data_IF_840891940942
#
_entry.id   IF_840891940942
#
_cell.length_a   1.000
_cell.length_b   1.000
_cell.length_c   1.000
_cell.angle_alpha   90.00
_cell.angle_beta   90.00
_cell.angle_gamma   90.00
#
_symmetry.space_group_name_H-M   'P 1'
#
loop_
_entity.id
_entity.type
_entity.pdbx_description
1 polymer ?
#
# COMPACT_ATOMS: atom_id res chain seq x y z
N UNK A 1 4.56 3.44 -13.17
CA UNK A 1 3.54 2.39 -13.35
C UNK A 1 3.07 2.18 -14.52
N UNK A 2 2.76 0.48 -14.27
CA UNK A 2 2.06 -0.07 -15.38
C UNK A 2 0.76 -0.51 -15.26
N UNK A 3 -0.25 -1.12 -15.98
CA UNK A 3 -1.58 -1.96 -15.36
C UNK A 3 -0.28 -3.33 -15.44
N UNK A 4 -1.60 -3.99 -13.84
CA UNK A 4 -0.97 -5.32 -13.85
C UNK A 4 -2.42 -5.66 -13.43
N UNK A 5 -2.45 -7.13 -14.55
CA UNK A 5 -3.57 -7.78 -14.20
C UNK A 5 -3.38 -8.86 -13.15
N UNK A 6 -4.21 -9.03 -12.58
CA UNK A 6 -4.42 -9.35 -11.00
C UNK A 6 -5.45 -10.72 -11.20
N UNK A 7 -4.68 -11.88 -10.90
CA UNK A 7 -5.92 -13.62 -10.70
C UNK A 7 -6.04 -13.66 -9.64
N UNK A 8 -7.22 -13.67 -9.13
CA UNK A 8 -7.68 -14.28 -7.32
C UNK A 8 -8.07 -15.64 -7.98
N UNK A 9 -7.78 -16.93 -7.41
CA UNK A 9 -7.98 -17.89 -7.44
C UNK A 9 -9.03 -18.42 -6.45
N UNK A 10 -10.13 -18.54 -6.65
CA UNK A 10 -11.65 -19.09 -5.77
C UNK A 10 -11.75 -20.21 -4.80
N UNK A 11 -11.49 -20.48 -3.47
CA UNK A 11 -11.64 -21.72 -3.11
C UNK A 11 -12.97 -21.84 -2.40
N UNK A 12 -13.56 -23.10 -2.10
CA UNK A 12 -14.90 -23.23 -1.38
C UNK A 12 -14.01 -22.82 0.11
N UNK A 13 -15.34 -22.72 0.99
CA UNK A 13 -15.06 -22.32 2.45
C UNK A 13 -14.59 -21.09 2.69
N UNK A 14 -14.59 -20.00 1.16
CA UNK A 14 -14.15 -18.90 1.97
C UNK A 14 -15.35 -18.01 1.56
N UNK A 15 -14.98 -16.51 1.43
CA UNK A 15 -16.35 -15.52 0.82
C UNK A 15 -17.71 -16.52 -0.23
N UNK A 16 -18.35 -16.25 -0.09
CA UNK A 16 -19.03 -16.36 -1.45
C UNK A 16 -18.92 -15.90 -2.80
N UNK A 17 -18.85 -16.97 -3.80
CA UNK A 17 -18.57 -15.97 -5.10
C UNK A 17 -19.43 -15.21 -5.42
N UNK A 18 -20.53 -14.76 -5.31
CA UNK A 18 -21.59 -13.55 -5.61
C UNK A 18 -20.95 -12.61 -4.68
N UNK A 19 -20.69 -12.77 -3.71
CA UNK A 19 -20.26 -11.73 -2.21
C UNK A 19 -18.92 -11.03 -3.27
N UNK A 20 -17.94 -11.58 -3.58
CA UNK A 20 -16.79 -11.65 -4.85
C UNK A 20 -16.99 -10.78 -5.66
N UNK A 21 -17.84 -11.37 -6.30
CA UNK A 21 -18.83 -10.59 -7.88
C UNK A 21 -19.27 -9.54 -7.72
N UNK A 22 -20.19 -9.29 -6.74
CA UNK A 22 -21.04 -8.19 -6.09
C UNK A 22 -20.09 -6.81 -5.61
N UNK A 23 -18.83 -7.27 -5.00
CA UNK A 23 -17.68 -5.94 -4.80
C UNK A 23 -16.50 -5.99 -5.39
N UNK A 24 -15.95 -6.95 -6.25
CA UNK A 24 -15.93 -6.54 -8.01
C UNK A 24 -16.49 -5.64 -9.08
N UNK A 25 -17.95 -5.99 -8.63
CA UNK A 25 -18.59 -4.79 -9.82
C UNK A 25 -18.58 -3.43 -9.13
N UNK A 26 -18.92 -3.43 -7.70
CA UNK A 26 -18.81 -2.33 -7.11
C UNK A 26 -17.71 -1.53 -7.22
N UNK A 27 -16.40 -2.25 -7.62
CA UNK A 27 -14.92 -1.81 -7.63
C UNK A 27 -14.97 -1.35 -9.50
N UNK A 28 -15.52 -2.00 -10.30
CA UNK A 28 -15.95 -1.35 -11.77
C UNK A 28 -16.66 -0.05 -11.63
N UNK A 29 -17.58 0.54 -10.84
CA UNK A 29 -18.00 1.34 -11.03
C UNK A 29 -17.67 2.58 -9.87
N UNK A 30 -17.01 2.27 -8.98
CA UNK A 30 -16.37 3.34 -8.42
C UNK A 30 -15.10 4.00 -9.15
N UNK A 31 -15.27 5.48 -9.30
CA UNK A 31 -13.94 6.20 -9.79
C UNK A 31 -13.95 5.93 -11.23
N UNK A 32 -15.22 5.88 -11.68
CA UNK A 32 -15.44 6.45 -13.25
C UNK A 32 -14.21 5.70 -14.28
N UNK A 33 -14.13 4.38 -14.14
CA UNK A 33 -12.83 3.97 -14.77
C UNK A 33 -12.56 4.30 -16.45
N UNK A 34 -11.74 4.88 -16.57
CA UNK A 34 -10.99 5.46 -17.94
C UNK A 34 -10.17 4.66 -19.02
N UNK A 35 -8.97 3.96 -17.52
CA UNK A 35 -8.07 3.55 -18.62
C UNK A 35 -7.71 1.60 -18.02
N UNK A 36 -8.32 1.34 -16.90
CA UNK A 36 -8.17 0.22 -16.27
C UNK A 36 -9.36 -0.66 -16.87
N UNK A 37 -9.04 -2.17 -17.14
CA UNK A 37 -10.09 -3.20 -17.65
C UNK A 37 -10.80 -3.33 -16.71
N UNK A 38 -12.09 -3.02 -16.61
CA UNK A 38 -13.16 -4.29 -16.24
C UNK A 38 -12.94 -5.40 -15.68
N UNK A 39 -13.11 -5.83 -14.40
CA UNK A 39 -13.34 -7.08 -13.75
C UNK A 39 -13.91 -8.30 -14.96
N UNK A 40 -13.47 -9.37 -14.49
CA UNK A 40 -13.65 -10.45 -15.40
C UNK A 40 -13.85 -11.96 -13.98
N UNK A 41 -14.41 -13.07 -14.60
CA UNK A 41 -14.59 -14.21 -14.41
C UNK A 41 -14.03 -15.15 -15.04
N UNK A 42 -12.86 -16.05 -14.72
CA UNK A 42 -12.32 -17.13 -15.31
C UNK A 42 -12.34 -18.33 -15.03
N UNK A 43 -12.47 -18.95 -16.20
CA UNK A 43 -12.56 -21.37 -16.12
C UNK A 43 -10.69 -21.19 -15.94
N UNK A 44 -10.50 -21.45 -15.09
CA UNK A 44 -9.24 -21.81 -15.18
C UNK A 44 -8.72 -23.11 -15.74
N UNK A 45 -10.10 -24.18 -15.88
CA UNK A 45 -9.35 -25.46 -16.15
C UNK A 45 -8.77 -25.68 -17.63
N UNK A 46 -9.55 -24.26 -18.47
CA UNK A 46 -9.54 -24.18 -19.24
C UNK A 46 -8.43 -22.95 -20.50
N UNK A 47 -7.79 -22.31 -19.23
CA UNK A 47 -7.11 -21.15 -19.61
C UNK A 47 -5.18 -21.52 -19.40
N UNK A 48 -4.60 -21.05 -20.01
CA UNK A 48 -3.22 -20.93 -19.77
C UNK A 48 -3.07 -20.39 -18.00
N UNK A 49 -4.04 -19.32 -17.45
CA UNK A 49 -3.62 -19.16 -16.00
C UNK A 49 -4.02 -20.04 -15.52
N UNK A 50 -4.59 -21.20 -15.66
CA UNK A 50 -4.71 -22.25 -14.62
C UNK A 50 -3.31 -23.17 -14.45
N UNK A 51 -2.24 -22.98 -15.74
CA UNK A 51 -1.32 -23.88 -15.61
C UNK A 51 -0.63 -24.11 -14.39
N UNK A 52 -0.27 -23.45 -14.12
CA UNK A 52 0.79 -23.33 -12.52
C UNK A 52 0.02 -23.26 -11.83
N UNK A 53 -1.15 -23.57 -11.69
CA UNK A 53 -2.03 -23.84 -10.48
C UNK A 53 -2.49 -24.97 -10.51
N UNK A 54 -2.47 -25.78 -9.02
CA UNK A 54 -3.36 -26.73 -8.40
C UNK A 54 -4.86 -27.10 -8.83
N UNK A 55 -5.33 -28.57 -9.80
CA UNK A 55 -6.42 -28.41 -10.19
C UNK A 55 -7.95 -28.00 -9.59
N UNK A 56 -7.19 -28.22 -8.09
CA UNK A 56 -8.57 -27.39 -7.12
C UNK A 56 -9.00 -25.94 -7.53
N UNK A 57 -8.40 -25.22 -8.10
CA UNK A 57 -8.76 -23.74 -8.38
C UNK A 57 -9.20 -24.12 -9.65
N UNK A 58 -10.60 -24.16 -9.90
CA UNK A 58 -10.88 -24.29 -11.19
C UNK A 58 -11.97 -22.73 -11.73
N UNK A 59 -11.72 -21.93 -10.77
CA UNK A 59 -12.34 -20.60 -11.09
C UNK A 59 -11.71 -19.66 -10.63
N UNK A 60 -11.41 -18.13 -11.29
CA UNK A 60 -10.68 -17.36 -10.10
C UNK A 60 -11.94 -15.65 -11.19
N UNK A 61 -10.89 -14.43 -10.60
CA UNK A 61 -11.38 -14.09 -10.58
C UNK A 61 -10.47 -12.50 -11.13
N UNK A 62 -10.42 -11.76 -12.47
CA UNK A 62 -8.97 -11.17 -12.98
C UNK A 62 -9.71 -9.88 -12.44
N UNK A 63 -9.07 -8.67 -11.90
CA UNK A 63 -9.11 -7.29 -12.24
C UNK A 63 -7.73 -7.10 -12.04
N UNK A 64 -7.79 -5.58 -12.42
CA UNK A 64 -7.14 -4.61 -13.02
C UNK A 64 -6.14 -3.57 -11.85
N UNK A 65 -4.66 -3.62 -11.43
CA UNK A 65 -3.97 -2.99 -9.99
C UNK A 65 -3.06 -1.56 -11.06
N UNK A 66 -2.05 -1.09 -10.45
CA UNK A 66 -0.90 -0.53 -10.89
C UNK A 66 0.11 -1.15 -10.18
N UNK A 67 0.80 -1.43 -10.41
CA UNK A 67 2.36 -2.12 -10.33
C UNK A 67 2.91 -0.54 -10.72
N UNK A 68 3.87 -0.42 -9.80
CA UNK A 68 4.62 0.87 -9.22
C UNK A 68 6.23 0.09 -8.45
N UNK A 69 6.75 0.76 -8.83
CA UNK A 69 8.48 0.53 -7.93
C UNK A 69 7.88 2.19 -6.43
N UNK A 70 7.91 1.04 -5.73
CA UNK A 70 7.89 2.21 -4.45
C UNK A 70 8.90 3.37 -4.20
N UNK A 71 10.32 2.52 -4.30
CA UNK A 71 11.11 3.39 -4.16
C UNK A 71 11.45 4.89 -5.28
N UNK A 72 10.99 4.36 -6.55
CA UNK A 72 10.90 5.51 -7.49
C UNK A 72 9.73 6.53 -7.08
N UNK A 73 8.66 5.66 -7.23
CA UNK A 73 7.41 6.61 -6.59
C UNK A 73 7.73 7.74 -5.40
N UNK A 74 8.33 7.06 -4.02
CA UNK A 74 8.72 8.19 -3.12
C UNK A 74 9.70 8.78 -3.47
N UNK A 75 10.41 9.05 -4.51
CA UNK A 75 11.67 9.48 -5.01
C UNK A 75 11.06 10.38 -5.55
N UNK A 76 10.39 10.50 -6.91
CA UNK A 76 9.45 11.11 -7.78
C UNK A 76 8.60 12.68 -6.33
N UNK A 77 7.85 11.79 -5.61
CA UNK A 77 6.61 12.67 -4.79
C UNK A 77 7.69 13.65 -4.34
N UNK A 78 8.75 13.12 -3.76
CA UNK A 78 10.28 14.23 -2.92
C UNK A 78 10.34 15.43 -3.90
N UNK A 79 10.68 14.92 -5.35
CA UNK A 79 11.39 15.82 -6.53
C UNK A 79 9.93 16.75 -6.54
N UNK A 80 8.65 16.64 -7.12
CA UNK A 80 7.78 17.11 -6.99
C UNK A 80 7.25 17.71 -6.14
N UNK A 81 7.59 17.31 -4.98
CA UNK A 81 6.71 18.55 -3.42
C UNK A 81 8.46 19.27 -3.50
N UNK A 82 9.17 19.14 -4.17
CA UNK A 82 10.75 20.31 -3.82
C UNK A 82 10.77 20.96 -4.98
N UNK A 83 10.23 20.68 -6.43
CA UNK A 83 9.72 21.43 -7.61
C UNK A 83 8.79 22.43 -7.09
N UNK A 84 7.89 22.37 -5.74
CA UNK A 84 6.96 23.07 -5.93
C UNK A 84 7.05 23.94 -4.15
N UNK A 85 8.58 24.22 -3.63
CA UNK A 85 8.99 24.89 -3.34
C UNK A 85 9.28 23.98 -1.81
N UNK A 86 9.08 22.81 -1.44
CA UNK A 86 9.11 22.44 -0.12
C UNK A 86 10.61 21.98 0.10
N UNK A 87 10.66 22.12 1.10
CA UNK A 87 12.18 21.77 2.04
C UNK A 87 12.06 19.84 2.26
N UNK A 88 12.91 19.30 1.44
CA UNK A 88 13.35 17.15 1.61
C UNK A 88 14.23 17.53 2.31
N UNK A 89 13.97 16.94 3.53
CA UNK A 89 15.07 16.72 4.95
C UNK A 89 15.24 15.55 4.51
N UNK A 90 16.21 14.42 3.97
CA UNK A 90 16.83 13.06 4.32
C UNK A 90 17.70 12.63 4.96
N UNK A 91 17.55 11.37 5.87
CA UNK A 91 18.51 11.04 7.25
C UNK A 91 18.42 12.14 8.36
N UNK A 92 16.90 12.87 8.01
CA UNK A 92 16.48 13.86 9.31
C UNK A 92 15.31 13.20 10.64
N UNK A 93 15.63 12.86 11.59
CA UNK A 93 14.62 12.34 12.58
C UNK A 93 13.84 13.79 13.40
N UNK A 94 12.69 13.36 13.75
CA UNK A 94 12.18 14.44 14.41
C UNK A 94 12.57 13.77 15.66
N UNK A 95 13.03 14.59 16.66
CA UNK A 95 13.58 14.47 17.82
C UNK A 95 12.50 15.23 19.43
N UNK A 96 12.09 15.71 19.12
CA UNK A 96 11.11 16.52 20.06
C UNK A 96 10.59 17.44 18.46
N UNK A 97 9.33 17.39 19.68
CA UNK A 97 7.50 18.39 18.54
C UNK A 97 7.28 19.39 20.53
N UNK A 98 6.79 20.24 19.95
CA UNK A 98 6.54 20.98 21.24
C UNK A 98 5.19 22.03 20.57
N UNK A 99 4.14 21.35 21.07
CA UNK A 99 2.37 22.41 20.55
C UNK A 99 2.18 23.49 21.12
N UNK A 100 1.95 24.66 20.52
CA UNK A 100 1.86 26.07 21.23
C UNK A 100 0.45 26.07 20.33
N UNK A 101 -0.16 27.62 20.65
CA UNK A 101 -1.76 27.93 20.29
C UNK A 101 -1.89 27.78 18.95
N UNK A 102 -0.97 28.21 18.22
CA UNK A 102 -0.87 28.59 16.59
C UNK A 102 0.35 28.19 15.68
N UNK A 103 1.42 27.42 16.43
CA UNK A 103 2.69 26.52 15.49
C UNK A 103 2.84 25.74 16.33
N UNK A 104 3.76 24.56 15.52
CA UNK A 104 4.72 23.85 16.46
C UNK A 104 6.11 24.25 16.46
N UNK A 105 6.81 23.95 18.07
CA UNK A 105 8.20 24.19 17.49
C UNK A 105 8.35 22.55 17.46
N UNK A 106 9.86 22.26 16.21
CA UNK A 106 10.10 20.97 15.98
C UNK A 106 11.57 21.15 16.35
N UNK A 107 11.94 19.83 17.05
CA UNK A 107 13.79 19.79 17.26
C UNK A 107 13.91 18.41 15.88
N UNK A 108 14.56 18.47 14.98
CA UNK A 108 15.01 17.79 13.95
C UNK A 108 16.77 17.58 14.39
N UNK A 109 17.09 16.26 14.28
CA UNK A 109 18.05 15.62 14.14
C UNK A 109 18.32 15.18 13.22
N UNK A 110 19.65 16.15 12.75
CA UNK A 110 20.12 15.73 11.09
C UNK A 110 21.72 15.49 11.52
N UNK A 111 22.14 14.89 10.06
CA UNK A 111 23.62 14.70 10.39
C UNK A 111 24.63 15.36 10.50
N UNK A 112 24.37 17.08 10.75
CA UNK A 112 25.18 17.93 10.47
C UNK A 112 24.73 18.71 12.32
N UNK A 113 23.94 17.85 12.89
CA UNK A 113 23.89 18.65 14.19
C UNK A 113 22.04 18.96 14.76
N UNK A 114 21.55 19.39 15.40
CA UNK A 114 20.58 19.91 15.91
C UNK A 114 19.73 21.35 15.25
N UNK A 115 18.63 21.05 14.44
CA UNK A 115 18.07 22.12 13.91
C UNK A 115 16.67 22.35 14.54
N UNK A 116 16.60 23.28 14.51
CA UNK A 116 14.78 24.16 14.68
C UNK A 116 13.97 24.59 13.36
N UNK A 117 13.00 23.88 13.47
CA UNK A 117 12.30 24.58 12.56
C UNK A 117 10.23 25.05 13.58
N UNK A 118 9.87 25.94 12.88
CA UNK A 118 8.17 25.96 13.38
C UNK A 118 7.37 26.27 12.00
N UNK A 119 6.25 25.03 13.11
CA UNK A 119 5.64 24.88 11.57
C UNK A 119 3.77 25.05 12.13
N UNK A 120 2.61 25.83 11.30
CA UNK A 120 1.33 25.94 12.18
C UNK A 120 1.01 24.54 11.79
N UNK A 121 1.38 23.69 11.36
CA UNK A 121 0.57 22.19 11.34
C UNK A 121 1.39 21.05 11.44
N UNK A 122 1.43 20.35 11.93
CA UNK A 122 2.28 18.81 11.58
C UNK A 122 1.25 17.84 11.38
N UNK A 123 2.09 17.40 10.28
CA UNK A 123 1.03 15.58 9.90
C UNK A 123 2.08 14.04 10.08
N UNK A 124 1.48 13.82 10.84
CA UNK A 124 2.07 12.59 11.15
C UNK A 124 2.09 11.69 10.57
N UNK A 125 2.66 11.07 9.20
CA UNK A 125 2.63 10.40 8.09
C UNK A 125 3.65 9.31 8.15
N UNK A 126 4.50 8.89 9.29
CA UNK A 126 5.87 7.65 9.89
C UNK A 126 5.68 6.26 9.34
N UNK A 127 4.19 5.62 8.89
CA UNK A 127 3.68 4.48 8.60
C UNK A 127 3.83 3.49 9.88
N UNK A 128 4.64 2.59 9.72
CA UNK A 128 4.64 1.82 11.29
C UNK A 128 5.27 2.63 12.34
N UNK A 129 5.66 3.66 12.65
CA UNK A 129 6.47 4.27 13.28
C UNK A 129 5.35 5.19 13.83
N UNK A 130 4.37 5.45 13.37
CA UNK A 130 3.01 6.71 13.90
C UNK A 130 2.85 6.46 15.22
N UNK A 131 2.74 5.60 15.69
CA UNK A 131 2.59 5.16 17.46
C UNK A 131 3.39 5.40 18.17
N UNK A 132 4.53 5.07 17.76
CA UNK A 132 5.97 5.36 19.11
C UNK A 132 5.95 7.16 18.17
N UNK A 133 5.86 7.99 17.31
CA UNK A 133 5.70 9.14 17.08
C UNK A 133 4.86 10.07 18.03
N UNK A 134 3.57 9.60 18.01
CA UNK A 134 2.56 9.77 19.08
C UNK A 134 2.61 10.02 20.19
N UNK A 135 3.16 8.30 21.44
CA UNK A 135 3.72 8.55 22.10
C UNK A 135 4.70 8.88 22.96
N UNK A 136 6.07 8.32 22.45
CA UNK A 136 7.40 9.02 22.61
C UNK A 136 7.52 10.54 22.28
N UNK A 137 7.52 11.10 21.42
CA UNK A 137 8.10 12.36 20.96
C UNK A 137 6.67 13.16 20.79
N UNK A 138 5.24 13.33 20.30
CA UNK A 138 4.68 14.00 20.98
C UNK A 138 3.87 14.33 22.41
N UNK A 139 4.46 12.97 23.26
CA UNK A 139 4.13 12.56 24.38
C UNK A 139 2.16 12.58 24.72
N UNK A 140 1.46 12.30 23.93
CA UNK A 140 0.42 12.45 23.82
C UNK A 140 -0.04 10.59 24.57
N UNK A 141 -1.13 10.58 25.01
CA UNK A 141 -1.88 9.73 25.80
C UNK A 141 -2.79 9.14 24.77
N UNK A 142 -3.42 8.22 24.32
CA UNK A 142 -3.84 7.66 23.13
C UNK A 142 -4.32 6.34 23.21
N UNK A 143 -5.44 5.82 23.48
CA UNK A 143 -6.03 4.39 23.25
C UNK A 143 -5.59 4.07 22.32
N UNK A 144 -5.68 4.43 20.88
CA UNK A 144 -5.64 4.10 19.41
C UNK A 144 -4.35 3.41 19.28
N UNK A 145 -4.57 2.15 18.82
CA UNK A 145 -3.27 1.36 18.43
C UNK A 145 -3.24 1.01 17.26
N UNK A 146 -1.82 0.89 16.99
CA UNK A 146 -1.27 0.62 15.25
C UNK A 146 -1.58 -1.29 15.36
N UNK A 147 -2.03 -1.64 14.66
CA UNK A 147 -2.02 -3.31 14.63
C UNK A 147 -0.76 -3.42 13.47
N UNK A 148 0.63 -3.73 13.99
CA UNK A 148 1.39 -4.06 13.05
C UNK A 148 1.32 -5.62 12.43
N UNK A 149 1.50 -5.54 10.69
CA UNK A 149 1.16 -6.84 10.36
C UNK A 149 3.02 -6.89 9.39
N UNK A 150 3.35 -7.71 9.43
CA UNK A 150 4.28 -7.90 8.65
C UNK A 150 4.61 -8.53 7.13
N UNK A 151 4.95 -8.25 6.31
CA UNK A 151 4.59 -8.53 4.83
C UNK A 151 6.26 -8.94 5.07
N UNK A 152 6.57 -10.53 3.93
CA UNK A 152 7.61 -10.93 3.59
C UNK A 152 7.41 -11.53 2.05
N UNK A 153 8.80 -10.39 1.32
CA UNK A 153 9.01 -10.85 -0.06
C UNK A 153 10.10 -11.56 0.22
N UNK A 154 10.07 -12.85 -1.05
CA UNK A 154 11.00 -13.75 -1.25
C UNK A 154 11.26 -13.77 -2.87
N UNK A 155 12.29 -13.94 -3.08
CA UNK A 155 13.09 -13.88 -4.70
C UNK A 155 12.86 -15.31 -5.34
N UNK A 156 12.27 -15.57 -6.42
CA UNK A 156 12.23 -16.68 -6.94
C UNK A 156 12.54 -16.58 -8.38
N UNK A 157 13.06 -17.73 -9.32
CA UNK A 157 12.59 -17.84 -10.60
C UNK A 157 11.55 -17.14 -10.69
N UNK A 158 11.19 -17.44 -12.20
CA UNK A 158 10.17 -17.15 -13.26
C UNK A 158 8.98 -18.69 -12.75
N UNK A 159 8.22 -17.81 -11.95
CA UNK A 159 7.15 -19.29 -12.16
C UNK A 159 5.98 -19.78 -13.06
N UNK A 160 6.29 -18.96 -14.09
CA UNK A 160 5.02 -18.96 -14.95
C UNK A 160 4.61 -17.69 -16.05
N UNK A 161 4.79 -18.29 -17.82
CA UNK A 161 5.21 -17.17 -18.49
C UNK A 161 4.30 -16.13 -18.71
N UNK A 162 3.75 -15.97 -18.34
CA UNK A 162 2.39 -14.60 -18.18
C UNK A 162 2.52 -13.67 -17.15
N UNK A 163 2.30 -12.36 -17.75
CA UNK A 163 2.90 -11.21 -16.99
C UNK A 163 1.14 -10.90 -16.28
N UNK A 164 0.51 -11.99 -15.66
CA UNK A 164 -0.39 -11.81 -14.25
C UNK A 164 0.26 -12.13 -13.04
N UNK A 165 -0.34 -11.16 -12.08
CA UNK A 165 0.23 -11.95 -10.58
C UNK A 165 -1.34 -12.40 -10.22
N UNK A 166 -0.53 -13.53 -9.32
CA UNK A 166 -1.70 -14.52 -8.42
C UNK A 166 -1.80 -13.49 -7.11
N UNK A 167 -3.56 -13.58 -6.72
CA UNK A 167 -3.47 -12.86 -5.14
C UNK A 167 -4.32 -14.12 -4.69
N UNK A 168 -3.75 -14.60 -3.65
CA UNK A 168 -4.40 -16.33 -3.10
C UNK A 168 -4.84 -15.45 -1.63
N UNK A 169 -5.71 -16.21 -1.39
CA UNK A 169 -6.86 -15.76 0.53
C UNK A 169 -6.40 -16.54 0.84
N UNK A 170 -5.73 -16.57 2.37
CA UNK A 170 -5.06 -17.68 3.30
C UNK A 170 -6.22 -17.82 3.83
N UNK A 171 -6.15 -19.10 4.52
CA UNK A 171 -7.07 -19.47 5.53
C UNK A 171 -7.36 -18.64 7.12
N UNK A 172 -6.17 -18.03 7.28
CA UNK A 172 -6.46 -17.41 8.34
C UNK A 172 -6.66 -15.65 8.35
N UNK A 173 -7.36 -15.15 6.83
CA UNK A 173 -8.03 -13.95 6.86
C UNK A 173 -7.29 -13.17 5.93
#
# INVERSE_FOLDING_TARGET
SRLLGVVMPWMRGRRPAWLIRLGLFLYDHLGGRKILPPTSTLSLADSPLGAPLEPRFARAYEYSDCWVEDSRLVALNAQDAHAKGADIFVRTKVAALARHADHWDITLETVNGIRQVRAKALINAAGPWVGKMIKDTMGLKTTDGVRLVRGSHIVTNRLHDHDKAYFFQGTDG
#
